data_IF_858549680744
#
_entry.id   IF_858549680744
#
_cell.length_a   1.000
_cell.length_b   1.000
_cell.length_c   1.000
_cell.angle_alpha   90.00
_cell.angle_beta   90.00
_cell.angle_gamma   90.00
#
_symmetry.space_group_name_H-M   'P 1'
#
loop_
_entity.id
_entity.type
_entity.pdbx_description
1 polymer ?
#
# COMPACT_ATOMS: atom_id res chain seq x y z
N UNK A 1 -10.28 -20.84 5.53
CA UNK A 1 -8.79 -20.49 6.16
C UNK A 1 -7.70 -19.82 5.04
N UNK A 2 -7.55 -20.03 3.75
CA UNK A 2 -6.51 -19.08 3.18
C UNK A 2 -7.08 -17.73 3.09
N UNK A 3 -8.73 -17.05 2.98
CA UNK A 3 -8.61 -15.75 2.87
C UNK A 3 -8.49 -14.84 4.02
N UNK A 4 -8.85 -15.27 5.05
CA UNK A 4 -8.47 -14.64 6.64
C UNK A 4 -7.23 -14.72 6.55
N UNK A 5 -6.55 -15.48 6.55
CA UNK A 5 -5.16 -15.13 6.79
C UNK A 5 -4.21 -14.13 6.07
N UNK A 6 -4.51 -14.53 4.32
CA UNK A 6 -4.17 -13.04 3.50
C UNK A 6 -4.76 -11.80 3.95
N UNK A 7 -5.96 -11.45 4.48
CA UNK A 7 -6.34 -10.33 5.04
C UNK A 7 -5.83 -10.01 6.07
N UNK A 8 -5.59 -10.70 7.02
CA UNK A 8 -4.55 -10.63 8.11
C UNK A 8 -3.15 -10.10 8.36
N UNK A 9 -2.76 -10.83 7.37
CA UNK A 9 -1.23 -10.74 7.07
C UNK A 9 -0.80 -9.28 6.36
N UNK A 10 -1.97 -8.86 4.94
CA UNK A 10 -2.64 -7.72 4.61
C UNK A 10 -2.40 -6.72 5.54
N UNK A 11 -3.15 -6.46 6.66
CA UNK A 11 -3.25 -5.73 7.05
C UNK A 11 -2.27 -5.10 8.37
N UNK A 12 -1.81 -6.35 8.65
CA UNK A 12 -0.54 -6.53 9.61
C UNK A 12 0.48 -5.76 8.87
N UNK A 13 1.06 -6.44 8.01
CA UNK A 13 1.97 -5.59 6.76
C UNK A 13 1.78 -4.49 6.63
N UNK A 14 0.42 -3.50 6.43
CA UNK A 14 0.32 -2.00 6.00
C UNK A 14 0.66 -1.63 7.33
N UNK A 15 0.07 -1.84 8.36
CA UNK A 15 -0.30 -1.57 9.75
C UNK A 15 1.31 -1.26 10.06
N UNK A 16 2.35 -2.08 9.97
CA UNK A 16 3.34 -1.90 10.27
C UNK A 16 4.57 -0.98 9.54
N UNK A 17 4.45 -1.60 7.75
CA UNK A 17 5.17 -0.62 7.04
C UNK A 17 4.06 1.22 7.07
N UNK A 18 3.22 1.18 7.58
CA UNK A 18 2.50 2.74 7.76
C UNK A 18 2.65 3.42 8.91
N UNK A 19 2.96 2.65 10.01
CA UNK A 19 3.86 3.22 11.45
C UNK A 19 5.42 3.94 10.87
N UNK A 20 6.23 2.84 10.11
CA UNK A 20 7.35 2.99 9.72
C UNK A 20 7.30 4.45 9.19
N UNK A 21 6.65 4.42 8.11
CA UNK A 21 7.02 5.54 7.14
C UNK A 21 6.20 6.52 8.12
N UNK A 22 5.72 6.68 8.49
CA UNK A 22 4.75 8.26 9.79
C UNK A 22 5.40 8.55 10.59
N UNK A 23 6.22 7.79 11.09
CA UNK A 23 7.57 8.09 12.29
C UNK A 23 8.55 8.46 11.74
N UNK A 24 8.82 7.55 11.14
CA UNK A 24 10.78 7.49 10.44
C UNK A 24 10.83 7.60 8.99
N UNK A 25 9.77 8.33 8.74
CA UNK A 25 10.01 9.35 7.06
C UNK A 25 10.98 9.76 6.85
N UNK A 26 11.79 10.68 7.55
CA UNK A 26 12.84 11.02 7.22
C UNK A 26 14.23 10.25 6.57
N UNK A 27 14.20 8.89 7.48
CA UNK A 27 15.12 7.88 7.38
C UNK A 27 14.81 7.36 6.08
N UNK A 28 13.38 7.05 6.27
CA UNK A 28 13.05 6.25 4.77
C UNK A 28 12.96 7.29 3.42
N UNK A 29 13.36 7.92 3.86
CA UNK A 29 13.54 8.56 2.35
C UNK A 29 14.91 8.31 1.69
N UNK A 30 16.05 8.28 2.20
CA UNK A 30 16.98 7.42 1.52
C UNK A 30 16.66 6.13 0.69
N UNK A 31 15.54 5.12 1.36
CA UNK A 31 14.75 4.28 0.54
C UNK A 31 13.94 4.58 -0.63
N UNK A 32 13.98 5.79 -0.90
CA UNK A 32 13.22 6.03 -1.96
C UNK A 32 14.28 7.02 -3.09
N UNK A 33 15.42 7.20 -2.55
CA UNK A 33 16.63 7.66 -3.64
C UNK A 33 16.72 8.59 -3.21
N UNK A 34 16.14 9.44 -1.70
CA UNK A 34 16.42 10.75 -1.79
C UNK A 34 17.56 11.02 -0.68
N UNK A 35 18.65 10.42 -0.99
CA UNK A 35 19.71 10.03 0.04
C UNK A 35 20.77 11.64 0.02
N UNK A 36 20.57 12.74 -0.71
CA UNK A 36 21.18 13.63 -1.21
C UNK A 36 20.41 15.27 -0.92
N UNK A 37 19.27 15.08 -0.24
CA UNK A 37 18.29 15.75 0.10
C UNK A 37 19.47 17.38 0.82
N UNK A 38 19.67 18.26 0.86
CA UNK A 38 20.13 19.22 1.00
C UNK A 38 19.78 19.46 2.81
N UNK A 39 20.81 19.51 3.87
CA UNK A 39 20.08 19.99 5.22
C UNK A 39 19.37 21.22 4.88
N UNK A 40 17.99 21.24 5.13
CA UNK A 40 17.18 23.07 5.03
C UNK A 40 17.30 23.84 6.27
N UNK A 41 17.81 24.54 5.54
CA UNK A 41 18.44 25.80 5.58
C UNK A 41 17.63 26.66 5.15
N UNK A 42 16.36 27.59 6.54
CA UNK A 42 15.06 28.11 6.64
C UNK A 42 15.10 28.98 5.28
N UNK A 43 15.99 29.86 5.29
CA UNK A 43 15.74 31.11 4.06
C UNK A 43 15.92 30.25 2.39
N UNK A 44 16.23 29.09 2.49
CA UNK A 44 16.36 28.53 0.81
C UNK A 44 14.94 27.77 0.68
N UNK A 45 15.11 27.77 -1.11
CA UNK A 45 14.09 27.02 -1.99
C UNK A 45 14.26 25.57 -1.46
N UNK A 46 15.86 25.01 -1.74
CA UNK A 46 15.93 23.76 -1.02
C UNK A 46 15.35 23.34 -0.27
N UNK A 47 14.96 23.60 0.65
CA UNK A 47 14.25 23.44 2.13
C UNK A 47 12.89 23.14 2.12
N UNK A 48 12.45 24.17 1.40
CA UNK A 48 10.67 23.44 0.54
C UNK A 48 10.76 21.89 0.13
N UNK A 49 11.64 22.17 -0.51
CA UNK A 49 11.82 20.28 -1.32
C UNK A 49 11.79 19.48 -0.27
N UNK A 50 12.83 19.76 0.91
CA UNK A 50 12.94 18.69 1.56
C UNK A 50 11.86 18.31 2.94
N UNK A 51 11.26 19.66 3.01
CA UNK A 51 9.62 19.32 3.69
C UNK A 51 8.62 19.15 3.34
N UNK A 52 8.59 19.28 1.82
CA UNK A 52 7.74 18.22 0.68
C UNK A 52 7.91 16.82 0.69
N UNK A 53 8.82 16.35 0.88
CA UNK A 53 9.46 15.22 0.11
C UNK A 53 9.33 14.01 2.01
N UNK A 54 9.70 15.06 3.39
CA UNK A 54 9.15 14.81 4.81
C UNK A 54 8.13 14.20 4.43
N UNK A 55 6.73 15.22 4.37
CA UNK A 55 4.96 15.39 4.31
C UNK A 55 5.02 14.36 3.71
N UNK A 56 5.37 13.96 2.76
CA UNK A 56 4.50 13.59 1.58
C UNK A 56 4.85 11.98 2.19
N UNK A 57 6.23 11.49 2.77
CA UNK A 57 6.46 10.57 3.08
C UNK A 57 5.75 10.30 4.47
N UNK A 58 5.18 10.90 5.02
CA UNK A 58 4.18 10.97 6.37
C UNK A 58 2.77 10.66 6.02
N UNK A 59 2.56 11.14 4.98
CA UNK A 59 1.10 11.28 4.66
C UNK A 59 0.90 9.94 4.10
N UNK A 60 2.08 9.30 3.29
CA UNK A 60 1.99 8.24 2.41
C UNK A 60 1.69 7.13 3.97
N UNK A 61 2.93 7.35 4.64
CA UNK A 61 2.61 6.40 6.08
C UNK A 61 1.62 6.32 6.44
N UNK A 62 0.82 7.26 7.11
CA UNK A 62 -0.91 7.55 7.92
C UNK A 62 -2.05 6.77 6.50
N UNK A 63 -1.47 7.06 5.43
CA UNK A 63 -2.58 6.19 4.46
C UNK A 63 -2.43 4.62 4.40
N UNK A 64 -1.25 4.15 4.40
CA UNK A 64 -0.90 3.00 4.80
C UNK A 64 -1.46 2.66 5.95
N UNK A 65 -1.02 3.11 7.07
CA UNK A 65 -1.73 2.29 8.57
C UNK A 65 -3.25 2.57 8.31
N UNK A 66 -4.24 3.66 8.03
CA UNK A 66 -5.23 3.88 7.79
C UNK A 66 -5.88 2.48 7.45
N UNK A 67 -5.34 1.83 5.89
CA UNK A 67 -5.72 1.08 5.19
C UNK A 67 -5.46 -0.09 5.69
N UNK A 68 -4.32 -0.32 6.67
CA UNK A 68 -4.15 -1.29 7.18
C UNK A 68 -4.94 -1.77 8.47
N UNK A 69 -5.78 -0.52 8.83
CA UNK A 69 -6.32 -0.73 10.03
C UNK A 69 -7.58 -1.25 9.63
N UNK A 70 -8.05 -0.63 8.42
CA UNK A 70 -9.69 -0.80 7.51
C UNK A 70 -9.31 -2.39 7.27
N UNK A 71 -8.21 -2.89 6.81
CA UNK A 71 -7.83 -4.38 6.16
C UNK A 71 -8.02 -4.95 7.58
N UNK A 72 -7.72 -4.69 8.59
CA UNK A 72 -7.20 -5.63 9.57
C UNK A 72 -8.64 -5.72 10.40
N UNK A 73 -9.59 -4.77 10.69
CA UNK A 73 -10.79 -4.67 10.97
C UNK A 73 -11.69 -5.79 10.20
N UNK A 74 -11.53 -5.66 9.00
CA UNK A 74 -12.47 -6.61 7.95
C UNK A 74 -12.32 -7.78 7.99
N UNK A 75 -11.19 -8.64 8.98
CA UNK A 75 -10.70 -9.73 9.16
C UNK A 75 -11.96 -10.51 9.77
N UNK A 76 -12.69 -10.05 10.23
CA UNK A 76 -13.98 -10.50 11.08
C UNK A 76 -15.09 -10.34 10.09
N UNK A 77 -15.23 -9.68 9.50
CA UNK A 77 -16.69 -9.66 8.64
C UNK A 77 -16.50 -10.36 6.99
N UNK A 78 -15.15 -11.02 7.05
CA UNK A 78 -15.00 -12.29 6.27
C UNK A 78 -15.81 -13.19 6.46
N UNK A 79 -16.53 -13.88 8.43
CA UNK A 79 -16.91 -14.96 8.09
C UNK A 79 -18.59 -14.21 8.12
N UNK A 80 -19.00 -13.02 7.48
CA UNK A 80 -20.44 -12.40 7.50
C UNK A 80 -20.90 -12.39 6.29
N UNK A 81 -20.15 -11.92 5.28
CA UNK A 81 -19.98 -11.25 3.79
C UNK A 81 -20.28 -12.10 2.69
N UNK A 82 -19.19 -13.27 3.59
CA UNK A 82 -18.78 -14.13 1.90
C UNK A 82 -17.78 -14.13 1.52
N UNK A 83 -16.63 -14.62 1.62
CA UNK A 83 -15.32 -14.76 1.15
C UNK A 83 -15.05 -14.09 -0.21
N UNK A 84 -15.92 -14.55 -1.07
CA UNK A 84 -15.74 -14.14 -2.43
C UNK A 84 -16.11 -12.67 -3.04
N UNK A 85 -16.91 -12.04 -2.52
CA UNK A 85 -17.71 -10.51 -2.63
C UNK A 85 -16.38 -9.59 -1.88
N UNK A 86 -15.95 -9.66 -0.61
CA UNK A 86 -15.17 -9.25 -0.01
C UNK A 86 -13.98 -9.30 -1.02
N UNK A 87 -13.24 -10.42 -0.97
CA UNK A 87 -11.89 -10.59 -1.93
C UNK A 87 -11.96 -10.04 -3.36
N UNK A 88 -13.02 -9.51 -4.04
CA UNK A 88 -13.25 -9.00 -5.32
C UNK A 88 -13.34 -7.56 -5.00
N UNK A 89 -13.77 -6.83 -3.83
CA UNK A 89 -14.21 -5.62 -3.59
C UNK A 89 -12.19 -5.15 -3.12
N UNK A 90 -11.59 -6.06 -2.57
CA UNK A 90 -10.04 -5.75 -1.82
C UNK A 90 -9.62 -5.63 -3.19
N UNK A 91 -10.13 -6.73 -4.21
CA UNK A 91 -8.85 -6.64 -5.51
C UNK A 91 -9.25 -5.81 -6.09
N UNK A 92 -10.47 -5.01 -6.58
CA UNK A 92 -10.60 -3.86 -7.22
C UNK A 92 -10.27 -2.41 -6.31
N UNK A 93 -10.10 -2.64 -5.60
CA UNK A 93 -9.49 -1.16 -4.15
C UNK A 93 -7.97 -0.99 -4.62
N UNK A 94 -7.15 -2.42 -4.44
CA UNK A 94 -5.86 -2.54 -4.77
C UNK A 94 -5.38 -2.22 -5.90
N UNK A 95 -6.23 -3.05 -7.33
CA UNK A 95 -6.08 -2.48 -8.65
C UNK A 95 -6.29 -1.04 -8.73
N UNK A 96 -7.17 0.02 -8.71
CA UNK A 96 -7.49 1.11 -8.98
C UNK A 96 -6.09 1.42 -8.42
N UNK A 97 -5.92 1.75 -7.04
CA UNK A 97 -4.27 2.09 -6.59
C UNK A 97 -3.49 1.92 -7.28
N UNK A 98 -3.34 0.71 -7.67
CA UNK A 98 -1.85 0.57 -8.41
C UNK A 98 -1.95 1.08 -9.62
N UNK A 99 -3.10 1.13 -10.46
CA UNK A 99 -3.53 1.85 -11.50
C UNK A 99 -2.76 3.77 -11.30
N UNK A 100 -3.23 4.36 -10.24
CA UNK A 100 -2.97 5.34 -9.41
C UNK A 100 -1.66 5.73 -9.34
N UNK A 101 -1.14 4.56 -8.86
CA UNK A 101 0.63 4.53 -8.25
C UNK A 101 1.54 4.86 -9.71
N UNK A 102 0.83 3.36 -11.03
CA UNK A 102 1.79 3.59 -11.58
C UNK A 102 1.63 4.91 -12.76
N UNK A 103 0.63 5.46 -13.04
CA UNK A 103 0.79 6.99 -13.38
C UNK A 103 1.23 8.01 -12.68
N UNK A 104 1.24 7.86 -11.72
CA UNK A 104 2.06 8.86 -10.33
C UNK A 104 3.88 8.65 -11.00
N UNK A 105 3.99 7.82 -11.12
CA UNK A 105 4.99 6.43 -10.88
C UNK A 105 5.79 7.06 -12.41
N UNK A 106 4.92 6.96 -13.24
CA UNK A 106 5.50 7.59 -14.61
C UNK A 106 5.69 8.96 -15.52
N UNK A 107 4.78 9.62 -14.51
CA UNK A 107 4.72 10.99 -14.76
C UNK A 107 5.78 11.57 -13.68
N UNK A 108 5.57 11.39 -12.76
CA UNK A 108 6.21 12.14 -11.41
C UNK A 108 7.31 11.36 -10.23
N UNK A 109 7.39 10.66 -10.08
CA UNK A 109 8.68 9.78 -8.97
C UNK A 109 9.59 9.16 -10.01
N UNK A 110 9.08 8.90 -10.86
CA UNK A 110 10.31 7.72 -11.17
C UNK A 110 11.45 6.75 -10.19
N UNK A 111 11.34 6.69 -9.26
CA UNK A 111 11.62 6.34 -8.58
C UNK A 111 11.91 4.83 -8.18
N UNK A 112 13.00 3.97 -7.71
CA UNK A 112 12.76 2.30 -7.16
C UNK A 112 11.87 2.43 -6.18
N UNK A 113 11.27 3.33 -5.43
CA UNK A 113 10.09 2.95 -4.06
C UNK A 113 8.83 2.83 -4.71
N UNK A 114 8.69 4.17 -5.46
CA UNK A 114 7.55 3.60 -6.76
C UNK A 114 6.99 2.59 -7.37
N UNK A 115 8.31 1.72 -7.87
CA UNK A 115 7.87 0.65 -8.41
C UNK A 115 7.72 -0.56 -7.58
N UNK A 116 8.51 -0.40 -6.49
CA UNK A 116 8.22 -1.87 -5.12
C UNK A 116 6.88 -1.24 -4.85
N UNK A 117 6.44 -0.10 -4.48
CA UNK A 117 4.74 0.11 -4.05
C UNK A 117 3.98 -0.56 -5.47
N UNK A 118 4.10 -0.30 -6.67
CA UNK A 118 3.46 -0.71 -7.68
C UNK A 118 2.97 -2.39 -7.52
N UNK A 119 4.52 -2.71 -7.51
CA UNK A 119 4.52 -4.23 -7.76
C UNK A 119 3.81 -5.07 -5.98
N UNK A 120 4.26 -4.55 -5.20
CA UNK A 120 3.30 -5.06 -3.72
C UNK A 120 1.68 -4.68 -4.14
N UNK A 121 1.11 -3.79 -4.54
CA UNK A 121 -0.29 -3.31 -4.89
C UNK A 121 -0.93 -4.27 -5.85
N UNK A 122 -0.13 -4.62 -7.15
CA UNK A 122 -0.29 -5.94 -7.66
C UNK A 122 -0.07 -7.32 -7.57
N UNK A 123 0.69 -7.42 -6.74
CA UNK A 123 1.17 -9.03 -5.80
C UNK A 123 -0.15 -8.93 -4.66
N UNK A 124 -0.86 -7.80 -4.37
CA UNK A 124 -1.80 -8.09 -3.42
C UNK A 124 -3.05 -8.57 -4.11
N UNK A 125 -3.65 -7.26 -5.79
CA UNK A 125 -4.26 -7.61 -6.07
C UNK A 125 -4.37 -8.69 -6.64
N UNK A 126 -3.55 -9.14 -7.37
CA UNK A 126 -3.73 -10.85 -8.04
C UNK A 126 -3.92 -11.60 -6.73
N UNK A 127 -3.41 -11.71 -5.73
CA UNK A 127 -3.91 -12.75 -4.60
C UNK A 127 -5.66 -12.77 -4.25
N UNK A 128 -5.48 -11.71 -3.93
CA UNK A 128 -7.10 -11.43 -3.81
C UNK A 128 -8.14 -11.82 -5.00
N UNK A 129 -7.60 -11.55 -6.55
CA UNK A 129 -8.16 -12.17 -7.82
C UNK A 129 -8.06 -13.81 -7.66
N UNK A 130 -6.80 -14.37 -7.66
CA UNK A 130 -7.00 -15.51 -7.36
C UNK A 130 -7.88 -16.25 -6.32
N UNK A 131 -8.28 -15.78 -5.19
CA UNK A 131 -8.94 -16.10 -4.15
C UNK A 131 -10.63 -15.77 -5.01
N UNK A 132 -10.77 -15.22 -5.73
CA UNK A 132 -11.86 -15.08 -6.25
C UNK A 132 -12.73 -16.24 -7.54
N UNK A 133 -11.52 -16.63 -8.18
CA UNK A 133 -11.56 -17.62 -9.53
C UNK A 133 -11.19 -18.85 -8.62
N UNK A 134 -10.71 -19.28 -7.39
CA UNK A 134 -10.62 -20.85 -7.38
C UNK A 134 -11.36 -21.57 -6.52
N UNK A 135 -12.57 -21.49 -6.82
CA UNK A 135 -13.78 -22.54 -6.45
C UNK A 135 -14.99 -22.72 -7.25
N UNK A 136 -14.51 -22.15 -8.30
CA UNK A 136 -15.44 -22.59 -9.85
C UNK A 136 -15.13 -23.94 -10.82
N UNK A 137 -14.11 -24.75 -10.14
CA UNK A 137 -13.56 -25.74 -10.48
C UNK A 137 -14.32 -27.14 -9.75
N UNK A 138 -15.09 -26.62 -9.07
CA UNK A 138 -15.18 -27.86 -7.71
C UNK A 138 -17.04 -28.05 -7.80
N UNK A 139 -17.70 -27.77 -8.73
CA UNK A 139 -18.91 -27.79 -8.61
C UNK A 139 -19.82 -28.16 -10.33
N UNK A 140 -19.04 -29.28 -10.61
CA UNK A 140 -19.02 -30.46 -11.58
C UNK A 140 -19.15 -31.30 -12.04
N UNK A 141 -19.46 -31.98 -10.74
CA UNK A 141 -19.44 -33.44 -10.61
C UNK A 141 -20.74 -34.10 -9.99
#
# INVERSE_FOLDING_TARGET
MKLQMLVTLTGALLIGFGFVFLFWGPMTLSLFGASHLPTPVVSDEAAMQVWSAVAFTRLFGATLLGLGVVIWLLRSAVLLVGTRKLAGVIASIFGILSLTVLIQQLAVWRTSAGWAMLLVLLLLTFAYVCCTVTKTATASR
#
